data_IF_413908295960
#
_entry.id   IF_413908295960
#
_cell.length_a   1.000
_cell.length_b   1.000
_cell.length_c   1.000
_cell.angle_alpha   90.00
_cell.angle_beta   90.00
_cell.angle_gamma   90.00
#
_symmetry.space_group_name_H-M   'P 1'
#
loop_
_entity.id
_entity.type
_entity.pdbx_description
1 polymer ?
#
# COMPACT_ATOMS: atom_id res chain seq x y z
N UNK A 1 0.59 40.19 -17.60
CA UNK A 1 0.89 38.90 -18.31
C UNK A 1 -0.74 37.88 -18.12
N UNK A 2 -1.03 37.58 -18.19
CA UNK A 2 -2.57 36.53 -18.25
C UNK A 2 -1.57 35.29 -17.47
N UNK A 3 -1.85 35.33 -16.22
CA UNK A 3 -1.54 33.88 -15.48
C UNK A 3 -2.44 32.83 -16.11
N UNK A 4 -1.66 32.36 -16.62
CA UNK A 4 -2.79 30.89 -16.70
C UNK A 4 -3.09 29.88 -15.86
N UNK A 5 -4.71 29.95 -15.30
CA UNK A 5 -4.73 28.97 -13.95
C UNK A 5 -4.43 27.98 -13.85
N UNK A 6 -3.64 26.78 -13.29
CA UNK A 6 -3.16 25.99 -12.70
C UNK A 6 -3.73 24.52 -12.90
N UNK A 7 -4.22 24.66 -14.81
CA UNK A 7 -4.60 23.50 -14.94
C UNK A 7 -3.92 22.28 -14.91
N UNK A 8 -2.64 22.66 -15.07
CA UNK A 8 -1.34 21.85 -15.15
C UNK A 8 -0.67 21.70 -13.61
N UNK A 9 -1.30 22.27 -12.94
CA UNK A 9 -1.09 21.85 -11.47
C UNK A 9 -0.56 20.22 -11.12
N UNK A 10 0.64 20.16 -10.57
CA UNK A 10 1.34 18.83 -10.12
C UNK A 10 0.20 17.99 -9.14
N UNK A 11 -0.57 17.07 -9.63
CA UNK A 11 -1.52 16.54 -8.37
C UNK A 11 -0.38 15.24 -7.98
N UNK A 12 -0.28 15.22 -6.86
CA UNK A 12 0.93 13.84 -6.05
C UNK A 12 -0.19 13.00 -5.52
N UNK A 13 -0.25 11.88 -5.54
CA UNK A 13 -1.13 11.09 -5.03
C UNK A 13 0.04 9.39 -4.50
N UNK A 14 -0.58 9.82 -3.32
CA UNK A 14 0.28 8.68 -2.17
C UNK A 14 -0.51 7.80 -1.73
N UNK A 15 -0.04 6.40 -1.85
CA UNK A 15 -1.12 5.31 -1.58
C UNK A 15 -0.37 3.95 -1.09
N UNK A 16 -0.96 3.88 0.02
CA UNK A 16 -0.08 2.24 0.80
C UNK A 16 -1.36 1.05 0.30
N UNK A 17 -0.42 -0.12 -0.17
CA UNK A 17 -1.34 -1.29 0.28
C UNK A 17 -2.17 -2.27 1.33
N UNK A 18 -1.56 -1.24 2.46
CA UNK A 18 -1.70 -1.12 4.61
C UNK A 18 -1.76 0.29 4.71
N UNK A 19 -2.27 -0.03 5.95
CA UNK A 19 -2.21 1.24 6.58
C UNK A 19 -1.44 0.82 8.08
N UNK A 20 -1.43 -0.87 8.17
CA UNK A 20 -0.73 -1.28 9.56
C UNK A 20 -0.15 -2.29 9.05
N UNK A 21 0.99 -2.59 9.22
CA UNK A 21 1.56 -3.83 8.87
C UNK A 21 2.46 -4.00 9.86
N UNK A 22 2.74 -5.69 9.44
CA UNK A 22 3.72 -6.39 10.49
C UNK A 22 4.59 -7.16 9.44
N UNK A 23 6.16 -7.86 10.80
CA UNK A 23 7.30 -8.36 9.83
C UNK A 23 6.72 -9.29 8.88
N UNK A 24 7.59 -9.25 7.30
CA UNK A 24 7.41 -10.01 6.68
C UNK A 24 6.47 -9.52 5.41
N UNK A 25 5.52 -8.21 5.70
CA UNK A 25 4.49 -7.83 4.89
C UNK A 25 5.20 -6.65 3.93
N UNK A 26 5.31 -6.98 2.62
CA UNK A 26 5.40 -6.03 1.66
C UNK A 26 5.23 -4.85 1.87
N UNK A 27 5.31 -3.56 1.71
CA UNK A 27 5.05 -1.99 1.61
C UNK A 27 5.38 -1.61 -0.26
N UNK A 28 4.20 -1.82 0.05
CA UNK A 28 3.24 -1.66 -1.69
C UNK A 28 2.94 -0.09 -1.91
N UNK A 29 3.66 0.66 -2.59
CA UNK A 29 3.43 2.42 -2.58
C UNK A 29 2.99 2.37 -4.15
N UNK A 30 1.81 3.28 -3.88
CA UNK A 30 1.46 3.49 -5.46
C UNK A 30 1.01 4.79 -5.43
N UNK A 31 0.76 5.52 -6.45
CA UNK A 31 -0.18 6.77 -6.73
C UNK A 31 0.04 7.44 -8.14
N UNK A 32 0.35 8.75 -7.90
CA UNK A 32 0.23 9.80 -9.52
C UNK A 32 1.33 11.17 -9.22
N UNK A 33 2.17 10.95 -9.73
CA UNK A 33 3.15 12.01 -10.12
C UNK A 33 3.10 13.17 -11.22
N UNK A 34 3.89 13.69 -11.69
CA UNK A 34 3.78 14.30 -12.88
C UNK A 34 4.58 13.00 -14.12
N UNK A 35 3.82 12.89 -15.09
CA UNK A 35 4.10 12.40 -15.79
C UNK A 35 5.92 12.39 -16.34
N UNK A 36 6.40 11.41 -16.47
CA UNK A 36 7.78 10.61 -17.00
C UNK A 36 8.73 11.36 -16.10
N UNK A 37 8.65 11.67 -15.17
CA UNK A 37 9.60 12.26 -14.14
C UNK A 37 10.30 11.36 -12.98
N UNK A 38 11.23 11.62 -12.43
CA UNK A 38 11.32 10.88 -11.40
C UNK A 38 10.96 11.53 -9.79
N UNK A 39 10.71 10.54 -8.98
CA UNK A 39 10.45 11.39 -7.74
C UNK A 39 11.26 10.24 -6.72
N UNK A 40 11.09 10.86 -5.63
CA UNK A 40 11.70 10.11 -4.38
C UNK A 40 10.83 9.79 -3.72
N UNK A 41 10.89 8.33 -2.90
CA UNK A 41 10.13 8.19 -2.01
C UNK A 41 11.05 7.86 -1.14
N UNK A 42 10.73 8.64 0.33
CA UNK A 42 11.21 7.80 1.68
C UNK A 42 10.32 7.39 2.64
N UNK A 43 10.60 7.04 3.78
CA UNK A 43 10.45 6.39 4.11
C UNK A 43 11.11 6.51 5.82
N UNK A 44 10.36 7.27 6.73
CA UNK A 44 10.74 7.83 7.89
C UNK A 44 10.45 6.79 9.53
N UNK A 45 11.75 6.70 10.06
CA UNK A 45 11.12 5.81 11.48
C UNK A 45 10.43 6.93 11.97
N UNK A 46 9.84 6.23 13.46
CA UNK A 46 9.30 7.22 14.53
C UNK A 46 10.15 8.31 14.92
N UNK A 47 11.70 7.83 15.15
CA UNK A 47 12.12 9.17 15.88
C UNK A 47 12.51 10.11 14.31
N UNK A 48 11.72 9.94 13.30
CA UNK A 48 12.21 10.35 12.07
C UNK A 48 13.51 10.67 11.39
N UNK A 49 14.61 9.31 11.27
CA UNK A 49 15.60 9.02 10.77
C UNK A 49 14.56 8.48 9.70
N UNK A 50 15.82 8.44 8.27
CA UNK A 50 15.35 8.03 7.31
C UNK A 50 15.34 6.39 7.26
N UNK A 51 14.35 5.82 7.47
CA UNK A 51 14.52 4.11 7.34
C UNK A 51 14.97 3.40 5.73
N UNK A 52 14.45 4.18 5.14
CA UNK A 52 14.50 3.84 3.29
C UNK A 52 14.22 4.86 2.36
N UNK A 53 14.75 4.85 1.21
CA UNK A 53 14.35 5.60 0.26
C UNK A 53 14.49 5.15 -1.15
N UNK A 54 13.78 5.78 -1.79
CA UNK A 54 13.96 4.82 -3.46
C UNK A 54 13.39 5.91 -4.55
N UNK A 55 14.50 6.33 -6.03
CA UNK A 55 13.69 6.70 -6.69
C UNK A 55 13.01 6.07 -7.67
N UNK A 56 11.81 6.54 -8.25
CA UNK A 56 10.76 6.09 -9.00
C UNK A 56 10.73 6.81 -10.17
N UNK A 57 11.01 6.30 -11.21
CA UNK A 57 9.90 6.90 -12.69
C UNK A 57 9.06 6.82 -12.81
N UNK A 58 7.60 8.18 -12.88
CA UNK A 58 6.68 7.71 -13.44
C UNK A 58 6.34 7.12 -15.13
N UNK A 59 5.46 6.93 -15.01
CA UNK A 59 4.88 6.24 -15.92
C UNK A 59 4.44 7.57 -17.37
N UNK A 60 4.21 7.50 -18.78
CA UNK A 60 3.55 8.59 -18.85
C UNK A 60 2.30 8.87 -18.43
N UNK A 61 1.20 7.89 -18.32
CA UNK A 61 0.19 7.96 -17.31
C UNK A 61 0.42 9.15 -15.92
N UNK A 62 1.53 9.48 -15.61
CA UNK A 62 1.89 10.01 -14.39
C UNK A 62 1.31 8.88 -13.06
N UNK A 63 1.75 7.63 -13.65
CA UNK A 63 1.46 6.39 -12.28
C UNK A 63 2.72 5.70 -12.04
N UNK A 64 2.60 5.80 -11.00
CA UNK A 64 3.97 4.89 -10.28
C UNK A 64 3.31 3.94 -9.11
N UNK A 65 4.62 2.88 -9.17
CA UNK A 65 4.15 1.80 -8.06
C UNK A 65 5.50 1.30 -7.84
N UNK A 66 5.58 0.67 -6.49
CA UNK A 66 6.89 0.52 -6.21
C UNK A 66 6.98 -0.54 -5.26
N UNK A 67 6.71 -2.04 -4.46
CA UNK A 67 7.56 -2.67 -3.20
C UNK A 67 8.94 -1.94 -2.57
N UNK A 68 8.68 -0.88 -1.97
CA UNK A 68 10.14 -0.17 -1.30
C UNK A 68 10.64 -1.22 -0.85
N UNK A 69 9.84 -2.18 0.45
CA UNK A 69 10.84 -3.25 1.16
C UNK A 69 9.77 -4.11 1.49
N UNK A 70 10.26 -5.12 1.92
CA UNK A 70 9.30 -6.02 3.50
C UNK A 70 9.97 -5.89 4.51
N UNK A 71 8.80 -5.46 5.30
CA UNK A 71 8.97 -5.56 6.86
C UNK A 71 10.03 -6.50 7.03
N UNK A 72 11.15 -6.01 7.85
CA UNK A 72 11.76 -7.16 8.83
C UNK A 72 11.20 -7.26 10.14
N UNK A 73 11.95 -7.98 11.44
CA UNK A 73 11.35 -8.31 12.39
C UNK A 73 11.78 -7.22 12.55
N UNK A 74 11.11 -6.98 14.07
CA UNK A 74 11.66 -5.16 14.49
C UNK A 74 13.13 -5.54 15.31
N UNK A 75 13.35 -3.96 15.12
CA UNK A 75 14.95 -4.19 15.76
C UNK A 75 14.79 -2.26 16.12
N UNK A 76 16.39 -2.27 16.78
CA UNK A 76 16.41 -0.70 17.31
C UNK A 76 16.76 0.25 16.41
N UNK A 77 16.62 -0.10 14.76
CA UNK A 77 16.28 0.62 13.62
C UNK A 77 15.48 0.72 12.90
N UNK A 78 14.65 -0.70 13.09
CA UNK A 78 13.27 -0.18 12.62
C UNK A 78 12.39 -0.98 13.86
N UNK A 79 12.08 -0.06 14.60
CA UNK A 79 11.52 -0.26 15.91
C UNK A 79 9.65 -0.22 15.55
N UNK A 80 8.81 -1.24 16.06
CA UNK A 80 7.55 -0.98 15.94
C UNK A 80 7.19 0.58 16.44
N UNK A 81 5.69 1.45 15.27
CA UNK A 81 5.65 2.37 15.65
C UNK A 81 4.69 3.23 14.81
N UNK A 82 4.79 4.27 14.21
CA UNK A 82 4.16 5.09 13.37
C UNK A 82 5.14 5.88 12.46
N UNK A 83 5.37 5.19 11.17
CA UNK A 83 6.44 5.79 10.24
C UNK A 83 5.73 6.56 9.17
N UNK A 84 6.14 7.40 8.46
CA UNK A 84 5.73 8.54 7.37
C UNK A 84 6.55 8.07 6.53
N UNK A 85 5.88 8.19 5.21
CA UNK A 85 5.96 7.81 3.83
C UNK A 85 6.06 9.33 3.71
N UNK A 86 7.08 10.08 2.48
CA UNK A 86 7.11 10.83 1.86
C UNK A 86 7.21 10.99 0.30
N UNK A 87 6.64 11.26 -0.44
CA UNK A 87 6.82 11.49 -1.47
C UNK A 87 7.31 13.16 -1.94
N UNK A 88 8.13 12.78 -2.80
CA UNK A 88 8.85 14.76 -3.36
C UNK A 88 9.04 14.31 -4.76
N UNK A 89 8.42 15.17 -5.40
CA UNK A 89 8.56 15.47 -6.61
C UNK A 89 9.81 15.95 -6.95
N UNK A 90 9.73 16.16 -8.57
CA UNK A 90 10.86 17.37 -9.23
C UNK A 90 10.93 18.67 -8.99
N UNK A 91 9.11 19.41 -8.79
CA UNK A 91 9.15 20.90 -8.53
C UNK A 91 9.49 20.87 -6.84
N UNK A 92 9.90 19.95 -6.29
CA UNK A 92 9.94 20.11 -5.02
C UNK A 92 8.56 19.91 -3.81
N UNK A 93 7.71 19.82 -5.02
CA UNK A 93 5.91 19.44 -3.94
C UNK A 93 6.51 17.97 -3.46
N UNK A 94 5.59 17.88 -2.19
CA UNK A 94 5.64 17.04 -1.43
C UNK A 94 4.40 16.34 -0.94
N UNK A 95 4.49 15.41 -0.66
CA UNK A 95 2.80 14.37 0.58
C UNK A 95 3.57 13.71 1.18
N UNK A 96 2.79 13.32 2.22
CA UNK A 96 2.84 12.49 3.24
C UNK A 96 1.67 11.60 3.75
N UNK A 97 2.23 10.48 4.00
CA UNK A 97 0.66 9.65 4.79
C UNK A 97 1.87 8.72 5.94
N UNK A 98 1.12 8.66 7.04
CA UNK A 98 1.18 8.08 7.86
C UNK A 98 0.57 6.53 7.85
N UNK A 99 1.85 5.75 8.02
CA UNK A 99 1.42 3.91 8.67
C UNK A 99 2.41 3.55 9.77
N UNK A 100 1.81 2.66 10.08
CA UNK A 100 2.30 1.53 11.65
C UNK A 100 2.81 0.37 11.23
N UNK A 101 4.14 -0.13 11.99
CA UNK A 101 4.15 -1.36 11.49
C UNK A 101 3.96 -1.57 13.46
N UNK A 102 3.00 -2.96 12.98
CA UNK A 102 2.84 -3.26 14.89
C UNK A 102 3.16 -5.12 14.87
N UNK A 103 2.97 -5.89 16.18
CA UNK A 103 3.03 -6.93 16.03
C UNK A 103 1.75 -7.47 15.42
N UNK A 104 2.11 -9.15 14.98
CA UNK A 104 0.90 -9.51 14.65
C UNK A 104 0.05 -9.97 15.82
N UNK A 105 0.30 -9.88 16.70
CA UNK A 105 -0.30 -9.96 18.29
C UNK A 105 -1.54 -8.64 18.18
N UNK A 106 -1.08 -7.29 17.64
CA UNK A 106 -1.77 -6.32 17.94
C UNK A 106 -2.76 -6.02 16.70
N UNK A 107 -2.36 -7.05 15.62
CA UNK A 107 -3.39 -6.87 14.34
C UNK A 107 -4.65 -7.52 14.53
N UNK A 108 -4.58 -8.51 15.46
CA UNK A 108 -5.21 -10.16 15.79
C UNK A 108 -6.11 -10.01 17.22
N UNK A 109 -6.31 -8.39 17.74
CA UNK A 109 -7.04 -8.50 19.16
C UNK A 109 -8.20 -9.01 18.33
N UNK A 110 -9.31 -9.38 19.07
CA UNK A 110 -10.20 -9.53 19.39
C UNK A 110 -11.07 -9.81 18.45
N UNK A 111 -11.98 -9.92 19.03
CA UNK A 111 -13.42 -10.94 18.78
C UNK A 111 -14.25 -10.23 17.81
N UNK A 112 -14.55 -10.54 16.88
CA UNK A 112 -15.44 -11.25 16.52
C UNK A 112 -16.80 -10.27 15.87
N UNK A 113 -17.24 -10.31 15.12
CA UNK A 113 -18.03 -10.01 15.15
C UNK A 113 -18.78 -10.20 14.38
N UNK A 114 -19.24 -9.54 13.23
CA UNK A 114 -20.42 -9.53 12.60
C UNK A 114 -20.81 -9.51 11.11
N UNK A 115 -20.51 -8.30 10.76
CA UNK A 115 -19.61 -7.78 9.18
C UNK A 115 -18.02 -7.85 9.29
N UNK A 116 -17.93 -8.21 8.28
CA UNK A 116 -16.78 -8.46 7.26
C UNK A 116 -16.81 -7.70 6.10
N UNK A 117 -15.14 -6.28 6.58
CA UNK A 117 -15.11 -5.77 4.75
C UNK A 117 -13.76 -6.28 4.78
N UNK A 118 -14.15 -6.48 3.41
CA UNK A 118 -13.23 -6.76 2.70
C UNK A 118 -12.04 -5.64 1.31
N UNK A 119 -10.85 -5.45 1.91
CA UNK A 119 -10.47 -4.43 1.15
C UNK A 119 -9.36 -4.82 0.04
N UNK A 120 -9.69 -4.59 -0.96
CA UNK A 120 -8.17 -5.24 -2.07
C UNK A 120 -7.77 -4.02 -2.36
N UNK A 121 -6.43 -4.52 -2.66
CA UNK A 121 -5.44 -3.17 -3.14
C UNK A 121 -4.52 -3.86 -3.90
N UNK A 122 -4.98 -3.35 -5.39
CA UNK A 122 -4.02 -3.58 -6.61
C UNK A 122 -3.38 -3.04 -7.68
N UNK A 123 -2.57 -2.45 -8.10
CA UNK A 123 -1.82 -1.82 -8.70
C UNK A 123 -2.93 -1.28 -10.02
N UNK A 124 -3.49 -0.07 -10.14
CA UNK A 124 -4.14 0.26 -11.05
C UNK A 124 -3.64 -0.16 -12.55
N UNK A 125 -2.79 -0.15 -12.72
CA UNK A 125 -2.04 -0.52 -14.02
C UNK A 125 -1.23 -1.52 -13.60
N UNK A 126 -1.53 -3.02 -14.40
CA UNK A 126 -0.74 -4.20 -14.44
C UNK A 126 -0.96 -4.72 -15.65
N UNK A 127 0.43 -5.19 -15.88
CA UNK A 127 0.48 -5.32 -17.24
C UNK A 127 0.36 -6.98 -17.58
N UNK A 128 -0.43 -7.58 -18.48
CA UNK A 128 -0.71 -8.68 -18.55
C UNK A 128 -0.10 -9.73 -18.73
N UNK A 129 1.77 -9.41 -19.06
CA UNK A 129 2.34 -10.15 -19.04
C UNK A 129 3.19 -10.09 -18.38
N UNK A 130 2.91 -9.49 -16.93
CA UNK A 130 4.42 -9.05 -15.51
C UNK A 130 3.22 -9.98 -14.22
N UNK A 131 3.72 -10.61 -13.60
CA UNK A 131 3.41 -10.74 -12.51
C UNK A 131 2.60 -9.63 -11.60
N UNK A 132 1.73 -9.30 -10.83
CA UNK A 132 1.43 -8.07 -10.18
C UNK A 132 1.15 -8.79 -8.86
N UNK A 133 0.94 -7.54 -7.75
CA UNK A 133 0.48 -8.29 -6.27
C UNK A 133 -1.09 -7.73 -5.56
N UNK A 134 -1.00 -8.27 -5.42
CA UNK A 134 -2.72 -8.20 -4.72
C UNK A 134 -2.69 -8.48 -3.34
N UNK A 135 -3.32 -7.32 -2.37
CA UNK A 135 -2.91 -7.45 -1.14
C UNK A 135 -4.41 -7.37 -0.19
N UNK A 136 -5.08 -8.52 0.39
CA UNK A 136 -6.32 -7.97 0.74
C UNK A 136 -6.47 -7.61 2.32
N UNK A 137 -6.71 -6.76 3.12
CA UNK A 137 -7.55 -6.16 4.51
C UNK A 137 -8.41 -7.01 4.43
N UNK A 138 -8.46 -7.70 5.48
CA UNK A 138 -10.07 -8.47 6.05
C UNK A 138 -9.91 -7.72 7.30
N UNK A 139 -11.41 -7.15 7.57
CA UNK A 139 -11.52 -6.74 8.79
C UNK A 139 -13.04 -6.66 9.37
N UNK A 140 -13.29 -7.43 10.37
CA UNK A 140 -14.53 -7.33 11.40
C UNK A 140 -14.63 -6.66 12.11
N UNK A 141 -15.63 -5.78 12.24
CA UNK A 141 -15.52 -4.55 13.03
C UNK A 141 -14.31 -3.62 13.25
N UNK A 142 -13.55 -3.53 12.31
CA UNK A 142 -12.41 -2.31 12.10
C UNK A 142 -11.19 -3.59 12.59
N UNK A 143 -11.50 -4.68 12.81
CA UNK A 143 -10.06 -5.53 13.62
C UNK A 143 -9.52 -6.47 11.91
N UNK A 144 -8.29 -6.70 11.94
CA UNK A 144 -7.78 -7.44 10.46
C UNK A 144 -8.26 -8.91 10.67
N UNK A 145 -8.09 -9.78 10.00
CA UNK A 145 -8.07 -10.87 10.27
C UNK A 145 -7.41 -11.64 8.91
N UNK A 146 -5.93 -11.52 9.84
CA UNK A 146 -5.08 -11.58 8.53
C UNK A 146 -4.56 -13.17 7.99
N UNK A 147 -4.88 -14.00 8.75
CA UNK A 147 -4.43 -15.66 8.93
C UNK A 147 -5.64 -16.15 7.50
N UNK A 148 -6.82 -15.34 7.73
CA UNK A 148 -7.71 -15.86 6.55
C UNK A 148 -7.35 -15.46 4.88
N UNK A 149 -6.73 -13.83 4.99
CA UNK A 149 -6.40 -13.51 4.00
C UNK A 149 -5.24 -13.68 3.09
N UNK A 150 -4.19 -14.38 4.19
CA UNK A 150 -3.16 -15.27 3.90
C UNK A 150 -3.35 -16.52 3.38
N UNK A 151 -4.07 -17.02 3.46
CA UNK A 151 -4.63 -18.61 2.98
C UNK A 151 -5.43 -18.36 2.06
N UNK A 152 -6.04 -17.11 1.55
CA UNK A 152 -7.33 -17.47 0.75
C UNK A 152 -6.05 -16.92 -0.92
N UNK A 153 -5.38 -15.71 -0.27
CA UNK A 153 -3.90 -15.47 -1.74
C UNK A 153 -3.38 -16.94 -2.02
N UNK A 154 -2.77 -17.43 -1.52
CA UNK A 154 -2.11 -18.81 -1.85
C UNK A 154 -2.61 -19.73 -2.50
N UNK A 155 -4.25 -19.61 -2.09
CA UNK A 155 -5.01 -20.34 -3.01
C UNK A 155 -5.79 -19.71 -4.66
N UNK A 156 -5.14 -18.57 -4.88
CA UNK A 156 -6.31 -17.93 -5.76
C UNK A 156 -5.55 -17.51 -6.93
N UNK A 157 -6.17 -17.99 -8.28
CA UNK A 157 -5.20 -17.72 -9.59
C UNK A 157 -5.64 -17.26 -10.09
N UNK A 158 -4.96 -15.49 -10.01
CA UNK A 158 -5.03 -14.58 -10.74
C UNK A 158 -4.98 -14.20 -12.02
N UNK A 159 -5.88 -13.72 -12.85
CA UNK A 159 -5.81 -13.74 -14.36
C UNK A 159 -5.92 -12.09 -14.33
N UNK A 160 -6.92 -11.45 -13.86
CA UNK A 160 -7.28 -9.99 -14.78
C UNK A 160 -7.19 -9.64 -13.13
N UNK A 161 -6.99 -8.31 -12.59
CA UNK A 161 -6.71 -7.28 -11.87
C UNK A 161 -8.16 -7.11 -11.44
N UNK A 162 -9.46 -7.22 -11.87
CA UNK A 162 -11.25 -7.00 -11.49
C UNK A 162 -11.20 -7.81 -11.40
N UNK A 163 -11.09 -8.82 -12.20
CA UNK A 163 -11.95 -10.44 -11.71
C UNK A 163 -10.92 -10.54 -10.75
N UNK A 164 -9.70 -11.05 -10.42
CA UNK A 164 -9.06 -11.11 -8.91
C UNK A 164 -9.51 -10.59 -8.03
N UNK A 165 -9.79 -9.31 -7.82
CA UNK A 165 -10.23 -8.71 -6.68
C UNK A 165 -11.66 -8.90 -6.21
N UNK A 166 -12.58 -9.34 -7.28
CA UNK A 166 -13.82 -9.85 -7.64
C UNK A 166 -13.87 -11.42 -6.57
N UNK A 167 -13.05 -12.40 -7.55
CA UNK A 167 -12.98 -13.53 -6.85
C UNK A 167 -12.78 -13.52 -5.54
N UNK A 168 -11.55 -12.79 -5.17
CA UNK A 168 -11.09 -12.53 -3.60
C UNK A 168 -11.94 -12.23 -2.81
N UNK A 169 -12.99 -11.07 -2.96
CA UNK A 169 -13.71 -10.56 -2.32
C UNK A 169 -14.65 -11.57 -1.73
N UNK A 170 -15.50 -12.28 -2.56
CA UNK A 170 -16.45 -12.84 -3.13
C UNK A 170 -16.11 -14.33 -1.80
N UNK A 171 -14.55 -14.95 -1.72
CA UNK A 171 -14.53 -15.93 -1.35
C UNK A 171 -13.81 -15.93 -0.08
N UNK A 172 -13.70 -14.71 0.43
CA UNK A 172 -13.52 -13.98 1.81
C UNK A 172 -14.97 -14.11 2.06
N UNK A 173 -15.91 -13.01 1.69
CA UNK A 173 -16.92 -13.27 2.68
C UNK A 173 -17.87 -14.24 2.53
N UNK A 174 -17.56 -15.30 1.43
CA UNK A 174 -18.09 -16.98 1.89
C UNK A 174 -17.53 -17.52 3.39
N UNK A 175 -16.17 -17.18 3.66
CA UNK A 175 -15.37 -17.67 4.83
C UNK A 175 -16.00 -17.17 5.78
N UNK A 176 -16.19 -16.28 5.87
CA UNK A 176 -17.09 -15.77 7.30
C UNK A 176 -18.23 -16.13 7.48
N UNK A 177 -19.04 -16.85 6.66
CA UNK A 177 -20.40 -17.61 6.79
C UNK A 177 -19.80 -18.83 7.57
#
# INVERSE_FOLDING_TARGET
GISTPDIFAETLELNTNQSVYSSQHPLFIYGEAPPGQPVVLRLFAPDGTTANFEQVMTKQDGTFSTTLMKWPEPSKDIPYGTYVIEIVAQSGESKKLNIKFASDLELVTIPIERSVQVTVFAPEIAASDRPFRVFVQVSSDGHLVADKAKTLLAATHVHTPSDSVRSLTQELERLHE
#
